data_IF_077946343138
#
_entry.id   IF_077946343138
#
_cell.length_a   1.000
_cell.length_b   1.000
_cell.length_c   1.000
_cell.angle_alpha   90.00
_cell.angle_beta   90.00
_cell.angle_gamma   90.00
#
_symmetry.space_group_name_H-M   'P 1'
#
loop_
_entity.id
_entity.type
_entity.pdbx_description
1 polymer ?
#
# COMPACT_ATOMS: atom_id res chain seq x y z
N UNK A 1 9.88 -11.14 12.79
CA UNK A 1 9.76 -10.48 11.21
C UNK A 1 10.14 -9.03 10.99
N UNK A 2 10.69 -8.87 9.61
CA UNK A 2 11.07 -7.14 9.31
C UNK A 2 9.49 -6.81 9.00
N UNK A 3 9.53 -5.18 9.25
CA UNK A 3 8.38 -4.41 9.35
C UNK A 3 7.23 -5.03 8.23
N UNK A 4 8.52 -5.14 6.63
CA UNK A 4 8.22 -5.60 5.34
C UNK A 4 7.25 -6.41 5.51
N UNK A 5 7.79 -7.58 6.12
CA UNK A 5 7.25 -9.27 6.14
C UNK A 5 6.28 -9.13 6.74
N UNK A 6 6.14 -8.40 7.64
CA UNK A 6 4.61 -8.42 8.27
C UNK A 6 3.45 -7.57 8.01
N UNK A 7 3.66 -6.94 7.06
CA UNK A 7 2.64 -6.32 6.06
C UNK A 7 2.53 -6.98 4.79
N UNK A 8 3.51 -7.85 4.49
CA UNK A 8 3.21 -8.57 3.03
C UNK A 8 2.20 -9.67 4.06
N UNK A 9 2.67 -10.16 5.31
CA UNK A 9 1.66 -11.60 5.65
C UNK A 9 0.39 -10.72 6.19
N UNK A 10 0.57 -9.52 6.77
CA UNK A 10 -0.88 -9.27 7.10
C UNK A 10 -1.75 -8.94 5.64
N UNK A 11 -1.37 -8.55 4.62
CA UNK A 11 -2.19 -8.34 3.11
C UNK A 11 -2.51 -9.72 3.04
N UNK A 12 -1.87 -10.86 2.77
CA UNK A 12 -2.24 -12.08 2.07
C UNK A 12 -3.29 -12.38 3.05
N UNK A 13 -2.90 -12.34 4.78
CA UNK A 13 -4.01 -13.17 5.70
C UNK A 13 -5.26 -12.39 5.30
N UNK A 14 -5.24 -11.11 5.35
CA UNK A 14 -7.02 -9.92 5.04
C UNK A 14 -7.33 -11.30 3.62
N UNK A 15 -6.27 -11.24 2.84
CA UNK A 15 -7.05 -11.23 0.81
C UNK A 15 -7.51 -12.65 1.24
N UNK A 16 -7.02 -13.83 2.41
CA UNK A 16 -7.39 -15.34 2.17
C UNK A 16 -8.37 -14.64 3.32
N UNK A 17 -8.55 -14.20 4.47
CA UNK A 17 -10.14 -14.11 5.08
C UNK A 17 -11.03 -13.98 4.43
N UNK A 18 -10.76 -12.59 3.63
CA UNK A 18 -11.97 -12.03 2.80
C UNK A 18 -12.23 -13.44 1.79
N UNK A 19 -11.61 -13.96 1.02
CA UNK A 19 -12.22 -14.97 0.07
C UNK A 19 -13.13 -16.57 0.77
N UNK A 20 -12.35 -16.48 1.92
CA UNK A 20 -12.85 -17.44 2.92
C UNK A 20 -14.19 -16.69 3.36
N UNK A 21 -14.36 -15.34 4.15
CA UNK A 21 -15.86 -15.55 3.85
C UNK A 21 -16.43 -15.11 2.89
N UNK A 22 -16.07 -15.13 1.38
CA UNK A 22 -16.83 -14.92 0.60
C UNK A 22 -17.31 -16.14 -0.31
N UNK A 23 -16.97 -17.81 0.47
CA UNK A 23 -16.66 -18.99 -0.11
C UNK A 23 -16.05 -19.15 -1.46
N UNK A 24 -15.50 -18.34 -1.64
CA UNK A 24 -14.82 -18.43 -3.08
C UNK A 24 -13.13 -19.06 -2.51
N UNK A 25 -13.21 -20.08 -3.16
CA UNK A 25 -12.02 -21.35 -3.50
C UNK A 25 -11.84 -20.83 -5.05
N UNK A 26 -10.22 -20.90 -4.92
CA UNK A 26 -9.69 -21.32 -4.13
C UNK A 26 -8.89 -20.08 -3.32
N UNK A 27 -8.68 -20.03 -2.13
CA UNK A 27 -8.59 -19.22 -1.28
C UNK A 27 -6.62 -18.44 -1.62
N UNK A 28 -5.88 -18.98 -2.17
CA UNK A 28 -4.36 -18.71 -2.66
C UNK A 28 -4.50 -17.37 -3.34
N UNK A 29 -3.90 -16.50 -2.71
CA UNK A 29 -3.62 -14.98 -3.27
C UNK A 29 -2.54 -14.82 -4.00
N UNK A 30 -3.19 -13.87 -5.42
CA UNK A 30 -2.03 -14.07 -6.04
C UNK A 30 -1.29 -13.08 -6.38
N UNK A 31 0.30 -13.06 -6.60
CA UNK A 31 1.20 -11.81 -6.38
C UNK A 31 0.35 -10.33 -6.72
N UNK A 32 -0.39 -10.47 -8.34
CA UNK A 32 -1.01 -8.98 -8.33
C UNK A 32 -1.89 -8.71 -7.58
N UNK A 33 -2.81 -9.28 -6.25
CA UNK A 33 -4.02 -9.06 -5.19
C UNK A 33 -2.62 -8.33 -4.56
N UNK A 34 -1.31 -9.06 -4.26
CA UNK A 34 -0.47 -8.53 -2.58
C UNK A 34 0.02 -7.32 -3.25
N UNK A 35 -0.04 -7.16 -4.46
CA UNK A 35 0.52 -5.51 -5.63
C UNK A 35 -0.10 -4.66 -5.80
N UNK A 36 -1.88 -4.59 -5.48
CA UNK A 36 -2.57 -3.92 -5.51
C UNK A 36 -2.72 -3.19 -3.97
N UNK A 37 -2.65 -4.66 -2.91
CA UNK A 37 -3.30 -4.16 -1.76
C UNK A 37 -2.21 -3.15 -1.05
N UNK A 38 -0.89 -3.75 -1.24
CA UNK A 38 0.32 -2.97 -0.98
C UNK A 38 0.31 -1.50 -1.64
N UNK A 39 0.33 -0.80 -2.69
CA UNK A 39 -0.08 -0.09 -3.60
C UNK A 39 -1.17 0.83 -3.25
N UNK A 40 -2.11 0.43 -2.23
CA UNK A 40 -3.12 1.65 -2.09
C UNK A 40 -2.68 1.64 -0.62
N UNK A 41 -2.04 0.43 0.15
CA UNK A 41 -1.21 1.13 1.76
C UNK A 41 -0.34 2.16 1.32
N UNK A 42 0.81 2.14 0.45
CA UNK A 42 1.22 3.10 0.41
C UNK A 42 0.85 4.70 -0.07
N UNK A 43 -0.32 4.98 -1.39
CA UNK A 43 -0.86 5.77 -1.66
C UNK A 43 -1.38 6.36 -0.04
N UNK A 44 -2.24 5.08 0.35
CA UNK A 44 -3.22 5.95 2.27
C UNK A 44 -1.52 6.82 2.82
N UNK A 45 -0.56 6.38 2.80
CA UNK A 45 0.55 6.58 3.49
C UNK A 45 1.23 7.73 2.74
N UNK A 46 1.31 8.01 1.79
CA UNK A 46 1.54 8.74 0.98
C UNK A 46 0.81 10.39 1.29
N UNK A 47 -0.60 10.07 0.99
CA UNK A 47 -1.50 10.99 1.05
C UNK A 47 -1.35 11.59 2.81
N UNK A 48 -1.26 10.81 3.79
CA UNK A 48 -0.95 11.11 5.18
C UNK A 48 0.15 11.92 5.65
N UNK A 49 1.33 12.10 4.50
CA UNK A 49 2.50 12.18 4.22
C UNK A 49 2.69 13.70 3.67
N UNK A 50 1.71 14.03 2.72
CA UNK A 50 0.95 14.91 2.27
C UNK A 50 0.47 16.23 3.20
N UNK A 51 -0.01 15.54 3.74
CA UNK A 51 -1.44 16.16 4.31
C UNK A 51 -0.78 16.99 5.64
N UNK A 52 0.22 15.80 6.27
CA UNK A 52 1.20 16.31 7.62
C UNK A 52 2.29 17.17 7.03
N UNK A 53 2.29 17.59 5.72
CA UNK A 53 3.10 18.60 5.31
C UNK A 53 5.06 17.88 5.13
N UNK A 54 4.59 16.64 5.20
CA UNK A 54 6.05 15.53 5.64
C UNK A 54 6.42 16.08 4.28
N UNK A 55 5.78 15.63 3.62
CA UNK A 55 5.62 15.31 1.74
C UNK A 55 5.34 16.38 1.27
N UNK A 56 5.64 16.52 -0.21
CA UNK A 56 4.94 16.90 -1.47
C UNK A 56 4.77 16.81 -2.65
N UNK A 57 3.12 16.34 -3.11
CA UNK A 57 3.54 15.44 -4.67
C UNK A 57 3.25 16.42 -5.73
N UNK A 58 3.63 16.35 -6.72
CA UNK A 58 3.68 16.83 -8.20
C UNK A 58 3.36 16.00 -8.97
N UNK A 59 2.73 16.46 -10.29
CA UNK A 59 2.58 15.40 -11.69
C UNK A 59 3.64 16.02 -12.34
N UNK A 60 4.41 14.76 -13.12
CA UNK A 60 4.89 15.22 -14.21
C UNK A 60 4.41 15.26 -15.36
N UNK A 61 5.19 15.62 -16.49
CA UNK A 61 4.24 16.02 -17.99
C UNK A 61 3.62 14.89 -18.42
N UNK A 62 4.04 13.26 -17.79
CA UNK A 62 2.82 12.44 -18.21
C UNK A 62 2.11 12.13 -17.52
N UNK A 63 2.07 13.09 -16.42
CA UNK A 63 -0.04 12.60 -15.60
C UNK A 63 1.09 11.69 -14.48
N UNK A 64 2.19 10.88 -14.30
CA UNK A 64 2.53 10.07 -13.42
C UNK A 64 3.69 11.20 -11.74
N UNK A 65 2.49 10.59 -10.60
CA UNK A 65 2.98 10.65 -9.68
C UNK A 65 4.32 11.22 -9.28
N UNK A 66 4.99 12.11 -8.51
CA UNK A 66 6.37 12.30 -7.64
C UNK A 66 6.13 13.18 -6.48
N UNK A 67 7.00 12.40 -6.17
CA UNK A 67 7.17 12.98 -4.15
C UNK A 67 8.14 13.33 -4.12
N UNK A 68 8.35 14.53 -3.34
CA UNK A 68 9.49 14.74 -2.44
C UNK A 68 9.20 15.11 -0.91
N UNK A 69 10.39 15.04 0.04
CA UNK A 69 10.34 15.06 1.63
C UNK A 69 10.87 16.38 1.38
N UNK A 70 9.74 16.97 1.66
CA UNK A 70 9.91 18.78 2.75
C UNK A 70 10.31 18.64 4.10
N UNK A 71 9.69 18.03 5.06
CA UNK A 71 10.92 17.52 5.92
C UNK A 71 10.89 16.60 6.58
N UNK A 72 11.81 16.00 7.23
CA UNK A 72 12.24 14.69 7.65
C UNK A 72 11.33 14.52 9.23
N UNK A 73 10.88 13.45 9.21
CA UNK A 73 10.52 12.74 10.36
C UNK A 73 11.49 12.63 11.24
N UNK A 74 11.25 13.09 12.65
CA UNK A 74 12.65 13.21 13.90
C UNK A 74 12.77 11.55 14.20
#
# INVERSE_FOLDING_TARGET
MTPLQEITYNIVKELQDKRAAEHREPVNVSMLDIQRAMNELVKTALNGLVEDGTMSWFSSLNGIPLFKIQKPIK
#
